data_IF_661635455334
#
_entry.id   IF_661635455334
#
_cell.length_a   1.000
_cell.length_b   1.000
_cell.length_c   1.000
_cell.angle_alpha   90.00
_cell.angle_beta   90.00
_cell.angle_gamma   90.00
#
_symmetry.space_group_name_H-M   'P 1'
#
loop_
_entity.id
_entity.type
_entity.pdbx_description
1 polymer ?
#
# COMPACT_ATOMS: atom_id res chain seq x y z
N UNK A 1 -5.01 -7.06 21.49
CA UNK A 1 -4.45 -5.39 21.08
C UNK A 1 -4.61 -5.64 19.37
N UNK A 2 -5.49 -5.50 18.32
CA UNK A 2 -4.78 -6.02 17.36
C UNK A 2 -4.16 -5.02 16.38
N UNK A 3 -3.48 -5.87 15.65
CA UNK A 3 -1.98 -5.08 14.83
C UNK A 3 -2.12 -5.06 13.26
N UNK A 4 -2.08 -3.63 13.17
CA UNK A 4 -2.11 -2.97 11.34
C UNK A 4 -1.01 -2.93 10.88
N UNK A 5 -0.40 -3.49 9.89
CA UNK A 5 1.04 -2.96 9.00
C UNK A 5 0.70 -2.75 7.91
N UNK A 6 1.16 -1.18 7.78
CA UNK A 6 0.91 -0.60 6.40
C UNK A 6 2.41 0.18 6.00
N UNK A 7 2.38 0.08 4.54
CA UNK A 7 3.44 0.21 3.96
C UNK A 7 2.83 1.56 2.98
N UNK A 8 4.25 2.47 2.99
CA UNK A 8 3.98 3.80 2.47
C UNK A 8 3.51 4.55 3.35
N UNK A 9 3.36 4.57 4.60
CA UNK A 9 2.66 5.17 5.67
C UNK A 9 3.12 6.57 5.96
N UNK A 10 3.33 7.47 5.34
CA UNK A 10 3.83 8.82 5.41
C UNK A 10 3.09 9.69 5.28
N UNK A 11 2.73 9.54 4.46
CA UNK A 11 1.43 10.53 3.72
C UNK A 11 0.00 10.21 2.73
N UNK A 12 -0.72 10.75 2.29
CA UNK A 12 -1.88 10.63 1.38
C UNK A 12 -2.71 9.41 2.14
N UNK A 13 -2.71 8.32 1.34
CA UNK A 13 -3.90 7.43 2.15
C UNK A 13 -2.93 6.68 3.35
N UNK A 14 -1.49 5.95 3.23
CA UNK A 14 -1.17 5.79 4.16
C UNK A 14 -0.88 6.11 5.52
N UNK A 15 -0.84 7.65 5.79
CA UNK A 15 -1.16 8.42 6.81
C UNK A 15 -2.44 8.22 7.25
N UNK A 16 -3.68 8.47 6.43
CA UNK A 16 -4.98 8.09 6.92
C UNK A 16 -5.43 7.00 7.44
N UNK A 17 -4.76 6.35 6.96
CA UNK A 17 -4.82 4.71 7.89
C UNK A 17 -4.40 4.69 9.15
N UNK A 18 -3.05 4.85 9.17
CA UNK A 18 -2.16 5.47 10.69
C UNK A 18 -3.45 5.98 11.26
N UNK A 19 -4.06 6.82 10.86
CA UNK A 19 -4.31 8.09 11.53
C UNK A 19 -5.93 7.35 11.89
N UNK A 20 -6.66 6.57 11.31
CA UNK A 20 -7.72 5.73 11.55
C UNK A 20 -7.80 4.51 12.42
N UNK A 21 -6.79 3.93 12.19
CA UNK A 21 -6.39 2.41 13.21
C UNK A 21 -5.83 2.92 14.27
N UNK A 22 -4.89 3.83 14.25
CA UNK A 22 -4.44 4.31 16.21
C UNK A 22 -5.75 4.96 16.87
N UNK A 23 -6.75 5.87 16.01
CA UNK A 23 -7.64 6.39 16.78
C UNK A 23 -8.75 5.34 17.28
N UNK A 24 -8.90 4.30 16.48
CA UNK A 24 -9.66 2.74 16.86
C UNK A 24 -8.51 1.97 17.71
N UNK A 25 -7.54 2.36 18.26
CA UNK A 25 -6.62 1.53 19.72
C UNK A 25 -6.19 0.53 19.24
N UNK A 26 -5.53 0.10 17.63
CA UNK A 26 -4.46 -0.27 17.33
C UNK A 26 -3.40 -0.30 17.37
N UNK A 27 -2.35 -1.23 17.09
CA UNK A 27 -0.97 -0.92 17.11
C UNK A 27 -1.02 -0.71 15.26
N UNK A 28 -0.04 -0.30 15.23
CA UNK A 28 0.39 -0.08 13.86
C UNK A 28 1.96 0.18 13.69
N UNK A 29 2.30 -1.41 12.48
CA UNK A 29 3.37 -1.03 12.57
C UNK A 29 3.62 0.15 10.59
N UNK A 30 4.08 1.13 11.31
CA UNK A 30 4.03 2.04 10.03
C UNK A 30 5.15 2.67 9.12
N UNK A 31 5.21 1.59 7.82
CA UNK A 31 6.74 2.14 7.51
C UNK A 31 6.45 2.81 6.15
N UNK A 32 7.82 3.29 6.10
CA UNK A 32 8.11 4.34 4.59
C UNK A 32 9.39 4.26 4.12
N UNK A 33 10.11 4.97 3.39
CA UNK A 33 11.35 5.21 2.73
C UNK A 33 12.54 6.37 4.03
N UNK A 34 11.74 7.08 4.02
CA UNK A 34 12.56 8.05 5.37
C UNK A 34 11.62 9.03 6.24
N UNK A 35 11.64 7.13 7.60
CA UNK A 35 11.01 8.27 8.91
C UNK A 35 12.05 9.75 9.19
N UNK A 36 12.92 9.94 8.76
CA UNK A 36 13.44 11.21 9.60
C UNK A 36 12.81 12.80 8.68
N UNK A 37 12.28 12.41 7.46
CA UNK A 37 11.62 13.36 6.59
C UNK A 37 10.28 13.09 6.97
N UNK A 38 9.61 12.31 7.95
CA UNK A 38 7.73 12.14 7.75
C UNK A 38 7.12 12.74 9.54
N UNK A 39 6.92 13.87 9.31
CA UNK A 39 7.07 14.88 10.41
C UNK A 39 5.11 14.67 10.87
N UNK A 40 4.64 14.30 9.60
CA UNK A 40 3.62 14.03 9.56
C UNK A 40 2.83 12.84 11.04
N UNK A 41 3.82 11.65 10.57
CA UNK A 41 3.51 10.35 10.42
C UNK A 41 4.19 10.46 12.11
N UNK A 42 5.15 10.73 12.31
CA UNK A 42 5.96 11.27 13.79
C UNK A 42 5.07 11.80 14.13
N UNK A 43 4.27 13.03 14.23
CA UNK A 43 3.27 13.57 15.42
C UNK A 43 2.60 12.45 15.31
N UNK A 44 2.06 11.88 14.49
CA UNK A 44 1.09 11.00 14.84
C UNK A 44 1.59 9.65 15.74
N UNK A 45 2.79 9.09 15.23
CA UNK A 45 3.31 8.14 16.47
C UNK A 45 3.44 8.85 18.31
N UNK A 46 3.60 10.15 17.75
CA UNK A 46 3.71 10.55 19.56
C UNK A 46 3.02 11.07 20.46
N UNK A 47 1.56 11.08 19.51
CA UNK A 47 0.07 11.22 20.57
C UNK A 47 -0.36 9.53 21.09
N UNK A 48 0.08 8.42 20.16
CA UNK A 48 -0.43 7.07 20.09
C UNK A 48 0.68 6.17 21.61
N UNK A 49 0.83 6.91 22.14
CA UNK A 49 1.43 6.38 23.60
C UNK A 49 2.15 4.86 22.96
N UNK A 50 3.36 5.21 22.26
CA UNK A 50 3.61 3.51 21.71
C UNK A 50 2.91 2.86 21.05
N UNK A 51 1.59 3.02 20.68
CA UNK A 51 0.69 1.81 19.44
C UNK A 51 1.08 2.15 18.19
N UNK A 52 1.99 2.79 18.17
CA UNK A 52 2.45 3.49 16.32
C UNK A 52 3.89 3.06 16.52
N UNK A 53 4.53 2.60 15.55
CA UNK A 53 5.74 2.25 15.42
C UNK A 53 6.04 2.61 13.67
N UNK A 54 7.48 3.71 14.23
CA UNK A 54 7.48 3.66 12.55
C UNK A 54 8.82 3.20 12.58
N UNK A 55 9.21 2.91 10.95
CA UNK A 55 10.53 1.90 10.70
C UNK A 55 10.43 2.72 9.43
N UNK A 56 11.81 2.42 8.91
CA UNK A 56 12.19 2.67 7.45
C UNK A 56 11.93 1.49 6.48
N UNK A 57 11.36 1.40 5.39
CA UNK A 57 11.34 0.91 4.39
C UNK A 57 11.15 1.17 3.13
N UNK A 58 11.99 1.01 2.34
CA UNK A 58 11.86 1.21 0.69
C UNK A 58 11.22 -0.26 0.32
N UNK A 59 10.18 -0.25 -0.14
CA UNK A 59 9.60 -1.75 -0.77
C UNK A 59 9.91 -2.12 -1.79
N UNK A 60 11.22 -1.59 -2.78
CA UNK A 60 11.77 -2.25 -3.75
C UNK A 60 13.12 -2.53 -3.59
N UNK A 61 13.40 -2.49 -2.75
CA UNK A 61 14.63 -3.53 -2.10
C UNK A 61 13.94 -4.96 -1.10
N UNK A 62 13.98 -5.47 -1.77
CA UNK A 62 13.83 -6.47 -1.62
C UNK A 62 14.47 -7.41 -0.26
N UNK A 63 15.74 -7.57 -0.28
CA UNK A 63 16.67 -7.48 1.16
C UNK A 63 16.29 -6.70 2.35
N UNK A 64 15.82 -5.66 2.10
CA UNK A 64 15.27 -4.98 3.06
C UNK A 64 13.69 -5.32 4.02
N UNK A 65 13.08 -5.80 2.86
CA UNK A 65 12.14 -6.47 3.21
C UNK A 65 12.35 -7.89 4.13
N UNK A 66 12.99 -8.34 3.84
CA UNK A 66 13.22 -9.53 4.67
C UNK A 66 13.93 -9.41 6.12
N UNK A 67 15.13 -8.37 6.17
CA UNK A 67 15.16 -7.67 6.76
C UNK A 67 14.21 -7.48 8.00
N UNK A 68 13.34 -6.72 7.29
CA UNK A 68 12.23 -6.02 8.47
C UNK A 68 11.00 -7.10 8.30
N UNK A 69 10.50 -8.33 7.78
CA UNK A 69 10.19 -9.34 8.25
C UNK A 69 10.67 -9.98 9.17
N UNK A 70 12.34 -10.43 9.25
CA UNK A 70 12.69 -10.85 10.34
C UNK A 70 13.51 -10.35 11.40
N UNK A 71 12.74 -8.75 11.46
CA UNK A 71 13.01 -7.79 12.81
C UNK A 71 11.50 -7.97 13.65
N UNK A 72 10.44 -8.26 13.08
CA UNK A 72 9.41 -8.67 13.38
C UNK A 72 8.63 -9.90 13.47
N UNK A 73 9.86 -11.18 13.30
CA UNK A 73 9.65 -12.30 13.78
C UNK A 73 8.50 -12.62 15.02
N UNK A 74 7.94 -13.75 14.81
CA UNK A 74 6.89 -13.84 15.94
C UNK A 74 5.90 -12.82 16.45
N UNK A 75 5.49 -11.67 15.89
CA UNK A 75 4.50 -10.51 15.89
C UNK A 75 3.32 -10.85 15.09
N UNK A 76 2.48 -11.29 16.06
CA UNK A 76 1.19 -11.28 15.25
C UNK A 76 0.59 -10.20 14.13
N UNK A 77 0.37 -10.52 13.23
CA UNK A 77 -0.51 -9.09 12.30
C UNK A 77 -1.73 -9.45 11.67
N UNK A 78 -2.63 -8.44 11.95
CA UNK A 78 -4.35 -8.89 12.00
C UNK A 78 -4.94 -8.29 10.54
N UNK A 79 -3.80 -7.04 10.25
CA UNK A 79 -4.41 -6.35 8.95
C UNK A 79 -2.81 -6.40 8.29
N UNK A 80 -2.58 -6.74 7.11
CA UNK A 80 -1.62 -6.33 6.20
C UNK A 80 -2.16 -5.18 4.83
N UNK A 81 -1.58 -4.08 4.82
CA UNK A 81 -2.23 -2.91 4.09
C UNK A 81 -0.81 -2.15 3.19
N UNK A 82 -0.84 -3.32 1.96
CA UNK A 82 -0.20 -2.80 0.86
C UNK A 82 -0.60 -1.50 0.18
N UNK A 83 0.05 -0.32 0.57
CA UNK A 83 -0.21 1.25 0.16
C UNK A 83 0.75 1.32 -0.55
N UNK A 84 2.15 1.76 -0.45
CA UNK A 84 2.98 1.72 -1.18
C UNK A 84 3.12 2.11 -2.82
N UNK A 85 3.04 3.00 -2.87
CA UNK A 85 2.97 2.94 -4.63
C UNK A 85 3.25 4.30 -5.41
N UNK A 86 3.70 4.42 -6.45
CA UNK A 86 3.99 5.43 -7.90
C UNK A 86 3.21 5.41 -8.99
N UNK A 87 3.33 6.87 -9.06
CA UNK A 87 2.03 6.36 -10.17
C UNK A 87 3.56 6.93 -12.20
N UNK A 88 4.77 6.71 -11.73
CA UNK A 88 5.64 6.81 -12.63
C UNK A 88 6.83 7.99 -12.18
N UNK A 89 7.30 8.52 -13.38
CA UNK A 89 8.09 9.99 -13.53
C UNK A 89 7.28 10.76 -13.10
N UNK A 90 8.08 12.18 -12.23
CA UNK A 90 7.17 13.05 -11.60
C UNK A 90 6.22 13.49 -12.34
N UNK A 91 5.11 14.15 -12.08
CA UNK A 91 3.90 14.86 -12.71
C UNK A 91 4.18 15.39 -13.63
N UNK A 92 5.13 16.67 -13.40
CA UNK A 92 5.75 17.27 -14.32
C UNK A 92 6.04 16.44 -15.75
N UNK A 93 6.46 14.97 -15.78
CA UNK A 93 6.87 13.79 -16.87
C UNK A 93 5.84 13.03 -17.09
N UNK A 94 4.55 13.07 -16.75
CA UNK A 94 3.81 12.07 -17.29
C UNK A 94 3.37 12.27 -19.38
N UNK A 95 4.11 12.71 -19.60
CA UNK A 95 4.27 12.95 -21.06
C UNK A 95 5.60 11.96 -21.58
N UNK A 96 6.15 11.35 -20.76
CA UNK A 96 7.20 10.06 -20.80
C UNK A 96 6.61 8.75 -20.58
N UNK A 97 4.82 8.75 -20.25
CA UNK A 97 4.30 7.62 -20.03
C UNK A 97 3.70 7.61 -21.64
N UNK A 98 3.56 8.24 -22.65
CA UNK A 98 2.87 8.27 -23.40
C UNK A 98 3.54 7.25 -24.52
N UNK A 99 2.54 6.61 -25.62
CA UNK A 99 3.20 6.01 -26.65
C UNK A 99 4.22 6.76 -27.33
N UNK A 100 5.22 6.37 -27.93
CA UNK A 100 6.56 6.99 -28.44
C UNK A 100 7.26 7.70 -27.66
N UNK A 101 7.10 8.11 -26.66
CA UNK A 101 7.75 8.78 -25.13
C UNK A 101 8.56 7.76 -23.95
N UNK A 102 8.00 6.93 -24.23
CA UNK A 102 7.82 5.64 -22.90
C UNK A 102 9.27 5.91 -22.42
N UNK A 103 9.65 6.20 -20.93
CA UNK A 103 10.72 5.90 -19.97
C UNK A 103 10.16 4.05 -19.80
N UNK A 104 10.86 3.24 -20.30
CA UNK A 104 10.97 2.14 -19.90
C UNK A 104 12.22 1.83 -18.48
N UNK A 105 12.91 2.68 -18.23
CA UNK A 105 13.62 2.50 -16.71
C UNK A 105 12.30 3.00 -15.52
N UNK A 106 11.68 3.72 -15.91
CA UNK A 106 10.60 4.34 -14.96
C UNK A 106 9.59 3.39 -15.17
N UNK A 107 9.07 2.85 -16.07
CA UNK A 107 8.23 1.44 -16.08
C UNK A 107 8.60 0.38 -15.10
N UNK A 108 9.78 0.16 -15.37
CA UNK A 108 10.38 -0.75 -14.33
C UNK A 108 10.31 -0.49 -12.75
N UNK A 109 10.42 1.08 -12.83
CA UNK A 109 10.29 0.91 -10.82
C UNK A 109 8.92 0.98 -10.79
N UNK A 110 8.09 1.27 -11.32
CA UNK A 110 6.52 1.54 -11.36
C UNK A 110 5.72 -0.38 -11.47
N UNK A 111 6.71 -1.47 -12.37
CA UNK A 111 5.80 -2.03 -11.92
C UNK A 111 6.60 -3.20 -10.89
N UNK A 112 7.98 -2.81 -10.52
CA UNK A 112 8.41 -3.39 -9.24
C UNK A 112 7.56 -2.85 -8.02
N UNK A 113 7.49 -1.02 -8.08
CA UNK A 113 6.78 -0.68 -6.85
C UNK A 113 5.35 -1.44 -6.69
N UNK A 114 4.43 -1.08 -7.22
CA UNK A 114 3.23 -1.45 -7.17
C UNK A 114 3.09 -2.42 -7.84
N UNK A 115 3.48 -3.38 -7.99
CA UNK A 115 3.31 -5.35 -8.76
C UNK A 115 3.94 -5.90 -7.90
N UNK A 116 5.27 -5.80 -7.95
CA UNK A 116 6.24 -6.91 -7.39
C UNK A 116 6.06 -6.49 -5.77
N UNK A 117 6.71 -5.69 -5.37
CA UNK A 117 6.75 -5.17 -3.93
C UNK A 117 5.73 -5.81 -3.39
N UNK A 118 4.17 -5.23 -3.20
CA UNK A 118 3.32 -5.75 -2.69
C UNK A 118 3.37 -7.58 -2.12
N UNK A 119 3.64 -8.00 -3.49
CA UNK A 119 3.79 -9.44 -3.17
C UNK A 119 4.77 -9.58 -2.32
N UNK A 120 5.62 -9.50 -2.47
CA UNK A 120 6.91 -9.55 -1.90
C UNK A 120 7.05 -9.21 -0.03
N UNK A 121 5.91 -7.92 0.15
CA UNK A 121 5.90 -7.80 1.39
C UNK A 121 5.04 -9.38 1.63
N UNK A 122 3.97 -8.97 1.32
CA UNK A 122 3.14 -10.59 1.69
C UNK A 122 3.60 -11.51 1.78
N UNK A 123 4.76 -12.24 0.98
CA UNK A 123 5.72 -13.39 1.58
C UNK A 123 6.57 -13.13 2.44
N UNK A 124 6.69 -12.29 2.80
CA UNK A 124 8.05 -12.07 3.99
C UNK A 124 7.26 -11.71 5.01
N UNK A 125 5.91 -11.49 5.37
CA UNK A 125 5.25 -11.07 6.41
C UNK A 125 3.88 -12.53 6.58
N UNK A 126 4.45 -12.95 6.04
CA UNK A 126 3.23 -14.50 5.79
C UNK A 126 2.95 -14.94 7.20
N UNK A 127 4.17 -15.51 7.95
CA UNK A 127 4.07 -15.99 8.79
C UNK A 127 3.43 -15.33 10.59
N UNK A 128 3.71 -13.60 10.37
CA UNK A 128 3.33 -13.07 11.06
C UNK A 128 1.28 -13.09 10.95
N UNK A 129 1.07 -12.60 9.06
CA UNK A 129 -0.31 -12.89 9.02
C UNK A 129 -1.14 -14.51 9.61
N UNK A 130 -0.23 -15.09 9.54
CA UNK A 130 -0.74 -16.76 10.24
C UNK A 130 -1.11 -16.31 11.02
N UNK A 131 -0.13 -15.68 12.44
CA UNK A 131 0.11 -15.96 13.93
C UNK A 131 -1.56 -14.77 14.49
N UNK A 132 -1.72 -13.93 13.53
CA UNK A 132 -2.74 -12.74 13.37
C UNK A 132 -4.33 -13.37 13.59
N UNK A 133 -4.83 -12.96 14.45
CA UNK A 133 -6.20 -13.35 14.29
C UNK A 133 -7.42 -13.10 13.88
N UNK A 134 -7.17 -11.92 12.55
CA UNK A 134 -8.25 -11.13 11.62
C UNK A 134 -7.28 -12.21 10.13
N UNK A 135 -6.43 -12.24 9.87
CA UNK A 135 -5.88 -12.80 8.93
C UNK A 135 -6.06 -12.02 7.40
N UNK A 136 -6.29 -10.99 7.47
CA UNK A 136 -6.06 -9.79 5.87
C UNK A 136 -5.53 -9.53 5.75
N UNK A 137 -4.90 -9.34 4.25
CA UNK A 137 -4.41 -8.42 3.46
C UNK A 137 -4.96 -7.89 2.36
N UNK A 138 -5.08 -6.60 2.43
CA UNK A 138 -5.12 -5.44 1.56
C UNK A 138 -4.29 -5.12 -0.14
N UNK A 139 -4.82 -4.88 -0.12
CA UNK A 139 -3.69 -4.21 -1.87
C UNK A 139 -4.58 -2.82 -2.27
N UNK A 140 -3.78 -2.06 -2.29
CA UNK A 140 -4.36 -0.77 -2.81
C UNK A 140 -4.19 -0.12 -4.41
N UNK A 141 -5.13 -0.97 -5.50
CA UNK A 141 -5.50 -0.45 -6.87
C UNK A 141 -5.40 0.50 -7.27
N UNK A 142 -6.35 0.52 -8.30
CA UNK A 142 -7.11 2.04 -9.18
C UNK A 142 -8.07 1.08 -10.07
N UNK A 143 -8.91 1.77 -10.67
CA UNK A 143 -9.57 1.79 -11.89
C UNK A 143 -9.26 1.82 -13.16
N UNK A 144 -7.98 2.58 -12.99
CA UNK A 144 -7.07 2.69 -14.46
C UNK A 144 -6.42 0.89 -14.82
N UNK A 145 -6.22 0.13 -13.87
CA UNK A 145 -6.54 -0.78 -14.36
C UNK A 145 -7.19 -1.92 -14.70
N UNK A 146 -8.23 -1.37 -14.82
CA UNK A 146 -9.61 -1.91 -15.30
C UNK A 146 -8.94 -2.28 -16.44
N UNK A 147 -9.23 -3.99 -17.25
CA UNK A 147 -9.55 -3.99 -18.94
C UNK A 147 -10.48 -3.74 -19.25
N UNK A 148 -11.81 -3.27 -18.87
CA UNK A 148 -13.00 -2.48 -19.42
C UNK A 148 -13.05 -1.20 -19.75
N UNK A 149 -12.93 -0.76 -18.35
CA UNK A 149 -13.12 0.80 -18.40
C UNK A 149 -11.59 1.62 -19.49
N UNK A 150 -11.52 2.15 -20.18
CA UNK A 150 -10.37 2.87 -20.34
C UNK A 150 -10.14 3.95 -19.85
N UNK A 151 -9.40 4.37 -18.99
CA UNK A 151 -8.67 5.64 -18.28
C UNK A 151 -7.59 6.25 -18.89
N UNK A 152 -6.94 6.95 -18.52
CA UNK A 152 -6.04 8.25 -19.08
C UNK A 152 -5.05 7.41 -19.60
N UNK A 153 -4.06 7.76 -20.86
CA UNK A 153 -3.28 7.29 -21.17
C UNK A 153 -1.99 6.90 -20.48
N UNK A 154 -2.13 6.48 -19.51
CA UNK A 154 -0.94 6.26 -18.05
C UNK A 154 -0.30 4.84 -17.72
N UNK A 155 0.20 4.25 -19.39
CA UNK A 155 0.68 2.57 -19.41
C UNK A 155 1.73 2.31 -18.88
N UNK A 156 2.37 2.81 -17.77
CA UNK A 156 3.18 2.13 -17.03
C UNK A 156 2.48 1.82 -15.67
N UNK A 157 1.82 3.25 -15.04
CA UNK A 157 0.78 2.61 -13.77
C UNK A 157 -0.18 2.30 -14.09
N UNK A 158 -1.05 1.94 -15.55
CA UNK A 158 -2.37 1.12 -15.97
C UNK A 158 -1.89 -0.55 -15.84
N UNK A 159 -0.98 -1.01 -16.52
CA UNK A 159 -0.45 -1.99 -16.58
C UNK A 159 -0.06 -2.30 -15.26
N UNK A 160 0.78 -1.94 -14.07
CA UNK A 160 1.15 -2.45 -12.77
C UNK A 160 0.09 -2.45 -12.17
N UNK A 161 -1.09 -1.34 -11.78
CA UNK A 161 -2.32 -1.28 -11.58
C UNK A 161 -3.33 -3.01 -12.21
N UNK A 162 -3.25 -3.36 -12.69
CA UNK A 162 -3.83 -4.36 -13.72
C UNK A 162 -3.15 -5.59 -13.20
N UNK A 163 -1.53 -5.55 -13.17
CA UNK A 163 -0.80 -6.54 -12.55
C UNK A 163 -1.27 -6.92 -11.64
N UNK A 164 -1.21 -6.09 -10.46
CA UNK A 164 -1.09 -6.23 -8.97
C UNK A 164 -2.69 -6.50 -8.48
N UNK A 165 -3.63 -5.99 -9.19
CA UNK A 165 -5.15 -6.32 -9.31
C UNK A 165 -5.22 -8.05 -9.59
N UNK A 166 -4.59 -8.74 -10.50
CA UNK A 166 -4.65 -9.73 -11.08
C UNK A 166 -3.54 -10.47 -10.07
N UNK A 167 -2.65 -9.95 -9.56
CA UNK A 167 -1.70 -10.99 -9.01
C UNK A 167 -2.70 -11.40 -7.50
N UNK A 168 -2.67 -10.59 -6.72
CA UNK A 168 -3.76 -10.39 -5.56
C UNK A 168 -5.29 -11.57 -6.00
N UNK A 169 -5.87 -11.09 -6.75
CA UNK A 169 -6.68 -12.42 -6.88
C UNK A 169 -6.56 -13.39 -7.29
N UNK A 170 -5.40 -13.86 -7.43
CA UNK A 170 -4.89 -15.25 -7.78
C UNK A 170 -4.74 -15.35 -6.74
N UNK A 171 -3.56 -14.71 -5.56
CA UNK A 171 -3.28 -14.89 -4.43
C UNK A 171 -4.17 -14.85 -3.40
N UNK A 172 -5.49 -14.73 -3.42
CA UNK A 172 -7.13 -14.77 -3.02
C UNK A 172 -7.21 -16.23 -2.94
N UNK A 173 -7.17 -17.18 -3.78
CA UNK A 173 -7.86 -17.93 -4.06
C UNK A 173 -6.75 -19.27 -3.91
N UNK A 174 -5.45 -19.06 -3.96
CA UNK A 174 -4.09 -19.91 -3.32
C UNK A 174 -4.27 -19.73 -1.41
N UNK A 175 -4.72 -18.73 -1.03
CA UNK A 175 -4.48 -18.54 0.55
C UNK A 175 -5.96 -18.96 1.11
N UNK A 176 -7.19 -19.38 0.49
CA UNK A 176 -8.54 -19.18 0.98
C UNK A 176 -8.19 -20.87 1.50
N UNK A 177 -7.30 -21.74 1.46
CA UNK A 177 -7.48 -23.16 2.72
C UNK A 177 -6.48 -22.39 3.74
N UNK A 178 -6.03 -21.37 3.35
CA UNK A 178 -5.14 -20.97 4.60
C UNK A 178 -6.23 -20.10 5.79
N UNK A 179 -7.07 -19.54 5.74
CA UNK A 179 -7.95 -18.70 6.21
C UNK A 179 -7.71 -17.48 6.38
N UNK A 180 -6.80 -16.76 4.94
CA UNK A 180 -6.21 -15.78 5.13
C UNK A 180 -7.40 -14.89 4.20
N UNK A 181 -7.77 -13.84 4.05
CA UNK A 181 -8.58 -13.09 2.91
C UNK A 181 -7.74 -11.89 2.36
N UNK A 182 -7.86 -11.81 1.07
CA UNK A 182 -6.99 -11.02 0.20
C UNK A 182 -7.62 -10.39 0.26
N UNK A 183 -8.27 -8.41 -0.14
CA UNK A 183 -8.23 -7.75 -0.94
C UNK A 183 -7.97 -7.02 -1.49
N UNK A 184 -8.26 -6.70 -3.15
CA UNK A 184 -7.98 -5.38 -3.82
C UNK A 184 -8.58 -4.26 -3.92
N UNK A 185 -8.39 -3.32 -3.53
CA UNK A 185 -9.10 -2.03 -2.96
C UNK A 185 -9.45 -1.03 -4.55
N UNK A 186 -9.78 -0.39 -5.12
CA UNK A 186 -10.12 0.83 -5.18
C UNK A 186 -10.14 2.26 -4.63
N UNK A 187 -9.24 2.68 -4.05
CA UNK A 187 -9.98 3.80 -3.20
C UNK A 187 -10.60 5.10 -3.69
N UNK A 188 -10.51 5.16 -5.00
CA UNK A 188 -11.44 6.58 -6.03
C UNK A 188 -10.07 7.11 -6.19
N UNK A 189 -10.62 8.86 -6.73
CA UNK A 189 -9.88 9.65 -7.24
C UNK A 189 -9.50 10.72 -5.90
N UNK A 190 -9.34 10.69 -5.09
CA UNK A 190 -8.68 10.81 -3.71
C UNK A 190 -8.19 12.17 -3.83
N UNK A 191 -8.33 13.00 -2.78
CA UNK A 191 -6.97 13.88 -2.68
C UNK A 191 -6.28 14.06 -1.67
N UNK A 192 -5.36 13.79 -2.50
CA UNK A 192 -3.54 13.83 -2.31
C UNK A 192 -2.72 13.72 -3.30
N UNK A 193 -1.44 14.34 -3.25
CA UNK A 193 -0.58 14.57 -3.93
C UNK A 193 -0.09 13.66 -5.43
N UNK A 194 -0.57 12.87 -4.93
CA UNK A 194 -0.91 11.72 -6.19
C UNK A 194 -2.17 11.90 -7.01
N UNK A 195 -3.27 12.28 -6.41
CA UNK A 195 -4.68 12.77 -6.99
C UNK A 195 -4.78 13.75 -7.39
N UNK A 196 -3.90 15.09 -6.91
CA UNK A 196 -3.90 16.23 -7.59
C UNK A 196 -5.52 16.92 -7.25
N UNK A 197 -5.35 18.28 -8.30
CA UNK A 197 -6.21 19.44 -8.33
C UNK A 197 -8.09 18.52 -8.77
N UNK A 198 -8.00 17.65 -9.22
CA UNK A 198 -9.15 16.67 -9.89
C UNK A 198 -9.91 16.12 -9.16
N UNK A 199 -9.04 15.65 -7.84
CA UNK A 199 -9.65 14.72 -7.25
C UNK A 199 -10.96 14.90 -6.41
N UNK A 200 -11.92 14.11 -6.41
CA UNK A 200 -13.54 14.94 -5.79
C UNK A 200 -13.70 13.84 -4.11
N UNK A 201 -12.62 12.80 -3.90
CA UNK A 201 -12.79 11.96 -2.79
C UNK A 201 -12.40 12.43 -1.44
N UNK A 202 -12.33 12.78 -0.69
CA UNK A 202 -11.69 12.92 0.77
C UNK A 202 -10.73 11.83 1.30
N UNK A 203 -9.81 11.99 1.84
CA UNK A 203 -8.72 10.83 2.41
C UNK A 203 -9.75 10.01 3.40
N UNK A 204 -10.33 11.00 4.51
CA UNK A 204 -11.25 10.30 5.46
C UNK A 204 -12.19 9.44 4.75
N UNK A 205 -13.10 9.96 4.23
CA UNK A 205 -14.35 8.96 3.73
C UNK A 205 -13.72 7.22 3.11
N UNK A 206 -12.79 7.85 2.27
CA UNK A 206 -12.31 6.72 1.48
C UNK A 206 -11.37 6.00 2.45
N UNK A 207 -10.89 5.99 3.07
CA UNK A 207 -10.24 4.90 4.01
C UNK A 207 -11.17 4.68 4.99
N UNK A 208 -12.29 5.38 5.76
CA UNK A 208 -13.39 4.81 6.04
C UNK A 208 -14.54 3.95 5.43
N UNK A 209 -14.30 3.89 3.95
CA UNK A 209 -15.01 3.06 3.19
C UNK A 209 -14.09 1.75 2.98
N UNK A 210 -12.90 2.12 3.14
CA UNK A 210 -12.23 0.68 2.92
C UNK A 210 -12.06 -0.19 3.78
N UNK A 211 -12.15 0.95 5.39
CA UNK A 211 -12.04 -0.28 6.72
C UNK A 211 -12.97 -0.59 6.86
N UNK A 212 -14.33 -0.64 6.82
CA UNK A 212 -15.30 -0.99 6.58
C UNK A 212 -15.66 -2.34 5.77
N UNK A 213 -15.11 -2.62 4.74
CA UNK A 213 -15.13 -3.78 4.05
C UNK A 213 -13.48 -4.89 5.05
N UNK A 214 -12.49 -4.40 5.23
CA UNK A 214 -11.13 -4.82 6.10
C UNK A 214 -11.79 -5.20 7.14
#
# INVERSE_FOLDING_TARGET
>A
MPTVLITGANRGLGLEFVQQYAAEGWSVIAFCRDPANADDLIAEAAKADGRIVVDALDVTDFAAIDAAAAKYSGRPIDVLINNAGIIGPVRADIARQSFGTMDYDAWDRVLRTNTQAPFKVTEAFFDNILQGDQKKVAVISSTVGSNVEMQAPVFSYASAKAGVTKTFTTLASVLRDKGVTVMVFCPGHVKTDMGGEGAGVERFDSIAGMRKLI
#
